data_IF_398188915481
#
_entry.id   IF_398188915481
#
_cell.length_a   1.000
_cell.length_b   1.000
_cell.length_c   1.000
_cell.angle_alpha   90.00
_cell.angle_beta   90.00
_cell.angle_gamma   90.00
#
_symmetry.space_group_name_H-M   'P 1'
#
loop_
_entity.id
_entity.type
_entity.pdbx_description
1 polymer ?
#
# COMPACT_ATOMS: atom_id res chain seq x y z
N UNK A 1 73.51 -1.02 27.93
CA UNK A 1 73.75 -1.89 27.65
C UNK A 1 72.24 -2.88 28.35
N UNK A 2 71.27 -2.99 27.40
CA UNK A 2 70.85 -4.13 26.84
C UNK A 2 69.86 -4.73 28.10
N UNK A 3 68.53 -5.68 27.76
CA UNK A 3 67.80 -5.97 26.31
C UNK A 3 66.78 -6.27 27.31
N UNK A 4 65.34 -5.66 26.71
CA UNK A 4 64.62 -6.67 25.01
C UNK A 4 64.18 -8.09 25.70
N UNK A 5 62.79 -7.88 26.18
CA UNK A 5 61.89 -9.08 25.82
C UNK A 5 60.62 -8.96 25.21
N UNK A 6 60.50 -9.03 23.92
CA UNK A 6 58.76 -8.94 22.89
C UNK A 6 58.23 -10.57 22.84
N UNK A 7 57.46 -10.95 22.90
CA UNK A 7 56.44 -11.90 22.84
C UNK A 7 55.71 -11.73 21.51
N UNK A 8 55.29 -13.11 20.67
CA UNK A 8 55.29 -13.14 19.38
C UNK A 8 54.70 -13.11 18.49
N UNK A 9 54.74 -12.84 17.31
CA UNK A 9 53.51 -12.83 16.16
C UNK A 9 52.41 -13.84 15.91
N UNK A 10 51.44 -13.30 15.35
CA UNK A 10 50.97 -14.64 14.51
C UNK A 10 50.48 -13.26 13.29
N UNK A 11 50.85 -14.74 12.59
CA UNK A 11 50.81 -14.26 10.98
C UNK A 11 49.51 -13.92 10.30
N UNK A 12 49.61 -13.96 9.08
CA UNK A 12 48.00 -13.08 7.89
C UNK A 12 48.34 -14.35 6.66
N UNK A 13 46.97 -14.98 6.87
CA UNK A 13 47.11 -15.70 5.01
C UNK A 13 45.15 -15.30 4.87
N UNK A 14 44.76 -14.34 4.22
CA UNK A 14 44.85 -14.08 2.72
C UNK A 14 43.21 -14.65 2.00
N UNK A 15 42.69 -13.85 1.62
CA UNK A 15 41.57 -14.40 0.88
C UNK A 15 40.95 -13.12 0.38
N UNK A 16 41.01 -12.93 -1.36
CA UNK A 16 40.89 -12.30 -2.39
C UNK A 16 39.05 -11.50 -1.91
N UNK A 17 38.98 -10.46 -2.24
CA UNK A 17 37.55 -9.88 -2.30
C UNK A 17 37.50 -10.11 -3.99
N UNK A 18 36.39 -10.83 -3.93
CA UNK A 18 35.53 -10.85 -5.32
C UNK A 18 34.32 -9.75 -5.21
N UNK A 19 34.58 -8.88 -5.85
CA UNK A 19 33.30 -7.77 -6.59
C UNK A 19 32.26 -8.46 -7.03
N UNK A 20 30.73 -8.60 -6.79
CA UNK A 20 29.98 -8.25 -7.16
C UNK A 20 29.02 -7.05 -8.01
N UNK A 21 29.51 -6.74 -8.92
CA UNK A 21 28.35 -5.79 -9.66
C UNK A 21 26.93 -6.06 -9.69
N UNK A 22 26.61 -4.63 -8.71
CA UNK A 22 25.41 -4.76 -8.55
C UNK A 22 24.86 -3.36 -8.41
N UNK A 23 23.85 -2.68 -8.79
CA UNK A 23 23.53 -1.63 -8.85
C UNK A 23 22.99 -1.24 -7.23
N UNK A 24 23.12 0.29 -6.63
CA UNK A 24 22.54 0.46 -5.29
C UNK A 24 21.18 0.16 -5.14
N UNK A 25 20.97 -0.37 -4.17
CA UNK A 25 19.61 -0.46 -3.79
C UNK A 25 19.20 0.89 -2.83
N UNK A 26 17.69 0.70 -2.89
CA UNK A 26 17.13 2.03 -2.49
C UNK A 26 18.03 2.02 -0.83
N UNK A 27 18.60 3.25 -0.29
CA UNK A 27 19.44 3.38 1.12
C UNK A 27 17.91 2.94 1.92
N UNK A 28 18.49 2.84 3.05
CA UNK A 28 17.49 2.33 4.36
C UNK A 28 17.70 3.86 5.01
N UNK A 29 16.38 4.53 4.86
CA UNK A 29 16.48 5.58 5.46
C UNK A 29 15.83 5.54 6.87
N UNK A 30 16.73 4.76 7.69
CA UNK A 30 16.65 4.83 8.76
C UNK A 30 17.43 5.94 9.69
N UNK A 31 16.45 7.52 9.59
CA UNK A 31 16.94 8.59 9.92
C UNK A 31 15.78 9.39 10.43
N UNK A 32 15.46 9.57 11.57
CA UNK A 32 14.11 10.61 12.06
C UNK A 32 14.52 12.28 11.01
N UNK A 33 14.88 12.34 10.08
CA UNK A 33 15.36 13.77 9.47
C UNK A 33 14.27 14.04 8.65
N UNK A 34 13.46 14.31 9.02
CA UNK A 34 12.29 15.50 8.16
C UNK A 34 12.08 15.29 6.76
N UNK A 35 11.21 14.20 6.52
CA UNK A 35 10.44 14.33 4.89
C UNK A 35 9.58 15.83 5.38
N UNK A 36 10.01 16.87 5.12
CA UNK A 36 9.01 18.42 5.40
C UNK A 36 9.01 19.11 4.19
N UNK A 37 7.51 18.93 3.68
CA UNK A 37 7.30 20.02 2.58
C UNK A 37 8.37 21.39 2.97
N UNK A 38 8.63 21.91 2.08
CA UNK A 38 8.27 22.96 2.48
C UNK A 38 7.22 24.56 1.62
N UNK A 39 6.49 24.94 1.78
CA UNK A 39 5.31 25.33 1.20
C UNK A 39 5.15 26.69 1.26
N UNK A 40 5.49 27.67 0.65
CA UNK A 40 4.61 29.14 0.58
C UNK A 40 3.75 29.72 0.03
N UNK A 41 2.75 30.30 0.02
CA UNK A 41 2.13 31.72 -1.00
C UNK A 41 2.77 32.40 -1.74
N UNK A 42 2.00 32.23 -2.48
CA UNK A 42 2.86 33.03 -3.96
C UNK A 42 1.68 33.33 -4.95
N UNK A 43 2.20 34.37 -5.78
CA UNK A 43 1.44 35.05 -6.72
C UNK A 43 2.14 34.59 -8.03
N UNK A 44 1.54 34.11 -8.89
CA UNK A 44 1.76 33.77 -10.24
C UNK A 44 1.49 34.66 -11.15
N UNK A 45 2.25 35.13 -11.75
CA UNK A 45 2.26 36.40 -13.23
C UNK A 45 2.01 36.13 -14.13
N UNK A 46 1.24 36.44 -15.60
CA UNK A 46 1.38 36.46 -16.99
C UNK A 46 2.20 37.17 -17.63
N UNK A 47 3.54 36.70 -18.01
CA UNK A 47 4.91 37.51 -18.41
C UNK A 47 5.18 37.72 -17.23
N UNK A 48 6.57 38.53 -17.61
CA UNK A 48 7.55 39.80 -17.28
C UNK A 48 6.83 40.60 -16.32
N UNK A 49 6.48 40.74 -15.20
CA UNK A 49 6.24 42.00 -13.94
C UNK A 49 4.42 42.46 -14.51
N UNK A 50 4.22 40.89 -15.54
CA UNK A 50 2.99 41.18 -16.13
C UNK A 50 1.53 40.98 -14.69
N UNK A 51 0.61 41.08 -15.10
CA UNK A 51 -0.66 41.40 -14.32
C UNK A 51 -0.96 39.45 -13.67
N UNK A 52 -1.49 39.54 -12.55
CA UNK A 52 -1.75 38.45 -11.13
C UNK A 52 -2.67 37.21 -11.57
N UNK A 53 -2.78 36.65 -12.04
CA UNK A 53 -3.12 35.25 -12.75
C UNK A 53 -3.80 34.66 -11.33
N UNK A 54 -2.75 34.37 -10.13
CA UNK A 54 -3.13 33.39 -9.10
C UNK A 54 -2.10 34.53 -7.69
N UNK A 55 -3.00 34.10 -6.51
CA UNK A 55 -2.05 34.76 -5.56
C UNK A 55 -2.87 34.39 -4.28
N UNK A 56 -1.64 33.45 -3.63
CA UNK A 56 -1.75 32.98 -2.46
C UNK A 56 -2.59 33.72 -1.28
N UNK A 57 -3.24 33.80 -0.06
CA UNK A 57 -3.83 34.69 0.87
C UNK A 57 -3.34 35.58 1.36
N UNK A 58 -1.48 35.10 1.90
CA UNK A 58 -1.43 36.28 2.22
C UNK A 58 -0.43 37.37 1.34
N UNK A 59 -1.14 37.44 0.24
CA UNK A 59 -0.57 38.18 -0.93
C UNK A 59 -1.65 39.18 -1.42
N UNK A 60 -2.67 38.96 -1.05
CA UNK A 60 -3.86 39.34 -1.32
C UNK A 60 -4.94 38.34 -1.52
N UNK A 61 -6.23 39.23 -1.92
CA UNK A 61 -7.61 38.34 -2.22
C UNK A 61 -7.71 37.90 -4.29
N UNK A 62 -7.38 36.49 -4.11
CA UNK A 62 -7.50 35.47 -5.37
C UNK A 62 -8.33 34.92 -5.35
N UNK A 63 -9.75 34.64 -6.38
CA UNK A 63 -10.19 33.48 -6.56
C UNK A 63 -9.43 31.95 -6.18
N UNK A 64 -8.53 32.69 -7.02
CA UNK A 64 -7.50 30.97 -6.74
C UNK A 64 -6.67 31.30 -6.32
N UNK A 65 -6.12 30.58 -5.52
CA UNK A 65 -5.41 30.49 -4.24
C UNK A 65 -3.94 29.93 -4.96
N UNK A 66 -2.41 29.85 -4.88
CA UNK A 66 -1.65 29.42 -5.31
C UNK A 66 -0.32 29.36 -4.28
N UNK A 67 0.06 28.15 -4.19
CA UNK A 67 1.41 27.96 -3.33
C UNK A 67 2.79 27.65 -4.41
N UNK A 68 3.51 27.75 -3.91
CA UNK A 68 5.10 27.01 -4.45
C UNK A 68 5.61 26.60 -3.57
N UNK A 69 6.60 24.99 -3.34
CA UNK A 69 6.75 24.26 -2.82
C UNK A 69 7.72 23.29 -2.99
N UNK A 70 8.71 22.76 -2.05
CA UNK A 70 9.11 21.76 -1.99
C UNK A 70 8.54 20.71 -1.38
N UNK A 71 7.58 19.45 -2.37
CA UNK A 71 6.75 18.83 -2.03
C UNK A 71 7.71 17.64 -1.50
N UNK A 72 7.57 16.85 -0.43
CA UNK A 72 8.27 15.99 0.04
C UNK A 72 7.21 15.13 0.94
N UNK A 73 6.86 13.65 0.46
CA UNK A 73 5.63 12.81 0.89
C UNK A 73 6.10 11.56 1.05
N UNK A 74 5.70 10.85 1.84
CA UNK A 74 6.57 9.77 1.97
C UNK A 74 5.47 8.54 1.03
N UNK A 75 6.28 7.58 0.81
CA UNK A 75 5.56 6.66 -0.25
C UNK A 75 5.58 7.34 -1.62
N UNK A 76 5.87 8.79 -2.01
CA UNK A 76 5.86 9.25 -2.93
C UNK A 76 6.96 9.64 -4.03
N UNK A 77 7.07 10.16 -5.51
CA UNK A 77 7.71 11.03 -5.60
C UNK A 77 8.09 12.44 -5.11
N UNK A 78 8.73 13.05 -4.47
CA UNK A 78 8.86 14.22 -3.83
C UNK A 78 8.71 14.90 -5.12
N UNK A 79 8.44 16.32 -5.63
CA UNK A 79 8.34 17.42 -6.23
C UNK A 79 8.74 18.76 -6.04
N UNK A 80 9.12 19.40 -7.12
CA UNK A 80 9.21 21.26 -7.11
C UNK A 80 8.49 21.60 -7.76
N UNK A 81 7.35 22.46 -7.06
CA UNK A 81 6.51 22.77 -8.10
C UNK A 81 5.14 23.71 -7.44
N UNK A 82 3.98 24.31 -8.57
CA UNK A 82 3.08 24.72 -7.80
C UNK A 82 2.09 23.80 -7.61
N UNK A 83 1.45 24.26 -6.69
CA UNK A 83 -0.38 23.91 -6.30
C UNK A 83 -1.14 25.09 -6.45
N UNK A 84 -2.00 25.30 -7.34
CA UNK A 84 -3.46 25.85 -7.76
C UNK A 84 -4.25 25.49 -6.80
N UNK A 85 -5.22 26.16 -5.65
CA UNK A 85 -6.19 25.78 -5.27
C UNK A 85 -7.58 26.46 -5.69
N UNK A 86 -8.40 26.12 -6.08
CA UNK A 86 -9.87 26.35 -6.32
C UNK A 86 -10.93 25.65 -5.42
N UNK A 87 -11.36 26.48 -4.80
CA UNK A 87 -12.66 26.79 -3.94
C UNK A 87 -13.42 25.59 -4.86
N UNK A 88 -14.14 25.10 -3.98
CA UNK A 88 -15.64 24.38 -4.11
C UNK A 88 -16.65 24.73 -3.61
N UNK A 89 -17.17 26.09 -3.53
CA UNK A 89 -18.15 26.28 -2.15
C UNK A 89 -17.94 25.74 -1.09
N UNK A 90 -18.55 26.55 0.46
CA UNK A 90 -18.46 26.32 1.62
C UNK A 90 -18.99 24.74 2.12
N UNK A 91 -18.60 23.57 2.57
CA UNK A 91 -18.83 22.62 2.48
C UNK A 91 -19.41 21.68 1.55
N UNK A 92 -19.22 22.48 0.25
CA UNK A 92 -19.83 21.92 -1.03
C UNK A 92 -21.76 21.68 -0.84
N UNK A 93 -22.27 22.54 0.16
CA UNK A 93 -23.75 22.55 0.48
C UNK A 93 -24.49 21.74 -1.09
N UNK A 94 -24.35 23.54 -1.99
CA UNK A 94 -24.93 23.37 -3.11
C UNK A 94 -24.52 22.30 -4.04
N UNK A 95 -23.64 22.02 -4.16
CA UNK A 95 -23.21 21.01 -4.73
C UNK A 95 -23.56 19.94 -4.88
N UNK A 96 -23.81 19.29 -3.40
CA UNK A 96 -24.61 17.96 -2.91
C UNK A 96 -25.81 18.24 -3.48
N UNK A 97 -26.65 19.57 -3.11
CA UNK A 97 -27.81 20.09 -3.41
C UNK A 97 -28.51 19.36 -4.96
N UNK A 98 -27.11 19.78 -5.57
CA UNK A 98 -27.54 19.76 -7.45
C UNK A 98 -27.14 18.18 -7.88
N UNK A 99 -26.51 17.55 -6.68
CA UNK A 99 -26.30 16.25 -7.34
C UNK A 99 -25.05 15.95 -7.83
N UNK A 100 -23.89 16.93 -7.90
CA UNK A 100 -22.57 16.77 -8.08
C UNK A 100 -22.03 15.97 -6.91
N UNK A 101 -22.53 15.98 -6.14
CA UNK A 101 -21.64 15.27 -4.70
C UNK A 101 -20.84 16.23 -3.97
N UNK A 102 -19.89 15.70 -2.80
CA UNK A 102 -19.05 16.45 -2.15
C UNK A 102 -17.39 15.63 -2.35
N UNK A 103 -16.71 16.48 -2.74
CA UNK A 103 -15.11 16.32 -3.26
C UNK A 103 -14.46 15.48 -1.37
N UNK A 104 -14.00 14.46 -1.67
CA UNK A 104 -12.90 14.06 -0.39
C UNK A 104 -12.07 14.01 -0.91
N UNK A 105 -10.84 14.12 0.29
CA UNK A 105 -9.76 14.18 0.00
C UNK A 105 -9.00 13.34 1.73
N UNK A 106 -7.78 12.88 1.26
CA UNK A 106 -6.79 12.02 2.55
C UNK A 106 -6.49 13.75 3.44
N UNK A 107 -6.92 13.97 4.87
CA UNK A 107 -6.03 14.57 5.42
C UNK A 107 -5.05 14.19 6.45
N UNK A 108 -3.60 14.31 5.96
CA UNK A 108 -3.11 13.96 6.65
C UNK A 108 -2.90 14.04 8.19
N UNK A 109 -3.40 15.06 8.76
CA UNK A 109 -3.29 15.40 10.53
C UNK A 109 -3.91 14.71 11.07
N UNK A 110 -5.47 14.24 10.24
CA UNK A 110 -6.07 13.25 10.82
C UNK A 110 -6.50 11.80 10.56
N UNK A 111 -4.89 11.25 9.25
CA UNK A 111 -4.86 10.36 9.00
C UNK A 111 -6.23 9.71 8.02
N UNK A 112 -7.30 10.36 8.06
CA UNK A 112 -8.98 10.04 7.39
C UNK A 112 -9.08 10.86 5.97
N UNK A 113 -10.10 10.40 5.03
CA UNK A 113 -10.96 11.04 4.21
C UNK A 113 -11.93 11.80 4.45
N UNK A 114 -11.47 13.26 4.41
CA UNK A 114 -12.23 14.40 4.84
C UNK A 114 -12.76 14.98 3.14
N UNK A 115 -13.94 15.59 3.89
CA UNK A 115 -14.89 16.83 2.62
C UNK A 115 -13.16 17.76 2.79
N UNK A 116 -13.40 18.02 1.06
CA UNK A 116 -12.57 19.33 0.79
C UNK A 116 -13.05 20.30 -0.31
N UNK A 117 -13.01 21.22 0.50
CA UNK A 117 -13.41 22.22 0.12
C UNK A 117 -12.74 23.27 -1.17
N UNK A 118 -11.73 22.58 -1.18
CA UNK A 118 -10.83 22.86 -2.37
C UNK A 118 -10.23 21.44 -3.87
N UNK A 119 -10.52 21.99 -4.61
CA UNK A 119 -9.72 21.22 -5.71
C UNK A 119 -8.53 21.88 -6.60
N UNK A 120 -7.58 20.78 -6.26
CA UNK A 120 -6.35 20.98 -6.04
C UNK A 120 -5.91 20.34 -7.95
N UNK A 121 -5.05 21.48 -8.41
CA UNK A 121 -3.98 21.18 -9.37
C UNK A 121 -2.46 21.60 -9.03
N UNK A 122 -1.75 20.46 -9.34
CA UNK A 122 -0.20 20.47 -9.22
C UNK A 122 0.31 20.47 -10.24
N UNK A 123 1.39 21.93 -10.36
CA UNK A 123 2.03 21.32 -11.79
C UNK A 123 3.42 21.48 -11.38
N UNK A 124 4.13 20.19 -11.33
CA UNK A 124 5.20 19.67 -11.39
C UNK A 124 6.41 19.60 -11.92
N UNK A 125 6.80 20.70 -11.92
CA UNK A 125 8.64 21.13 -12.22
C UNK A 125 9.06 19.88 -12.97
N UNK A 126 9.73 19.53 -13.84
CA UNK A 126 10.78 18.84 -14.45
C UNK A 126 11.97 18.62 -13.93
N UNK A 127 12.07 17.52 -12.90
CA UNK A 127 13.16 17.81 -12.03
C UNK A 127 14.82 18.20 -12.87
N UNK A 128 14.93 17.53 -14.16
CA UNK A 128 16.24 17.62 -14.80
C UNK A 128 16.47 18.58 -15.56
N UNK A 129 15.56 19.79 -15.93
CA UNK A 129 15.61 20.40 -16.61
C UNK A 129 15.37 22.20 -15.87
N UNK A 130 14.67 22.06 -14.72
CA UNK A 130 14.59 23.13 -13.89
C UNK A 130 15.51 24.16 -13.87
N UNK A 131 15.19 25.49 -14.54
CA UNK A 131 16.03 26.66 -13.85
C UNK A 131 15.75 27.38 -13.35
N UNK A 132 15.88 28.03 -12.18
CA UNK A 132 15.64 28.98 -11.26
C UNK A 132 16.53 30.19 -11.39
N UNK A 133 15.86 31.11 -11.27
CA UNK A 133 16.52 32.30 -11.06
C UNK A 133 15.58 33.59 -9.70
N UNK A 134 16.49 33.55 -9.51
CA UNK A 134 15.92 34.32 -7.63
C UNK A 134 16.42 36.12 -7.27
N UNK A 135 15.38 36.63 -7.11
CA UNK A 135 16.04 38.46 -6.74
C UNK A 135 15.09 38.97 -6.10
N UNK A 136 15.23 40.29 -5.50
CA UNK A 136 14.60 41.16 -5.18
C UNK A 136 13.43 41.48 -6.10
N UNK A 137 12.01 41.47 -5.17
CA UNK A 137 10.87 41.98 -6.10
C UNK A 137 10.89 43.46 -7.07
N UNK A 138 10.96 43.35 -8.64
CA UNK A 138 10.76 44.88 -8.99
C UNK A 138 10.30 45.86 -8.44
N UNK A 139 10.17 46.95 -8.29
CA UNK A 139 9.03 47.65 -8.02
C UNK A 139 7.73 48.45 -8.78
N UNK A 140 7.80 47.71 -9.68
CA UNK A 140 6.25 47.50 -9.96
C UNK A 140 5.71 46.18 -9.65
N UNK A 141 6.23 45.38 -9.23
CA UNK A 141 6.00 44.19 -8.72
C UNK A 141 5.55 44.42 -7.01
N UNK A 142 6.62 44.99 -6.47
CA UNK A 142 5.80 45.39 -5.10
C UNK A 142 5.01 46.30 -5.00
N UNK A 143 4.70 47.17 -6.08
CA UNK A 143 3.58 48.09 -6.11
C UNK A 143 2.50 47.25 -6.32
N UNK A 144 1.96 45.86 -6.89
CA UNK A 144 1.21 45.11 -7.09
C UNK A 144 0.55 44.67 -5.81
N UNK A 145 1.25 44.51 -4.52
CA UNK A 145 1.56 43.94 -3.71
C UNK A 145 1.37 45.14 -2.42
N UNK A 146 1.22 45.98 -1.78
CA UNK A 146 1.37 47.05 -1.10
C UNK A 146 1.29 46.50 0.32
N UNK A 147 0.89 45.70 0.22
CA UNK A 147 1.02 44.84 2.24
C UNK A 147 1.61 44.14 2.70
N UNK A 148 2.29 43.23 1.64
CA UNK A 148 3.52 42.73 1.76
C UNK A 148 4.83 43.55 2.02
N UNK A 149 5.23 42.98 3.36
CA UNK A 149 6.57 43.36 3.47
C UNK A 149 7.51 43.09 2.92
N UNK A 150 8.12 41.80 2.30
CA UNK A 150 8.74 41.34 2.17
C UNK A 150 8.49 40.71 0.72
N UNK A 151 9.16 40.69 -0.61
CA UNK A 151 8.92 39.98 -1.65
C UNK A 151 10.15 39.67 -2.29
N UNK A 152 10.11 38.57 -2.96
CA UNK A 152 11.15 37.65 -4.17
C UNK A 152 10.91 37.57 -5.50
N UNK A 153 11.53 37.79 -6.27
CA UNK A 153 10.62 37.37 -7.79
C UNK A 153 11.80 36.36 -8.46
N UNK A 154 10.98 35.46 -8.51
CA UNK A 154 11.27 34.18 -9.15
C UNK A 154 10.70 33.84 -10.60
N UNK A 155 11.86 33.67 -11.31
CA UNK A 155 11.68 33.30 -12.79
C UNK A 155 12.21 31.56 -13.21
N UNK A 156 11.10 31.05 -13.35
CA UNK A 156 11.49 29.68 -13.43
C UNK A 156 10.87 28.88 -14.57
N UNK A 157 12.01 28.84 -15.58
CA UNK A 157 12.10 28.04 -16.91
C UNK A 157 12.35 26.87 -17.18
N UNK A 158 12.07 26.22 -18.16
CA UNK A 158 12.29 24.59 -18.65
C UNK A 158 12.87 23.76 -20.08
N UNK A 159 13.70 24.91 -20.51
CA UNK A 159 14.07 25.06 -22.18
C UNK A 159 13.04 24.61 -22.72
N UNK A 160 13.09 23.33 -23.75
CA UNK A 160 12.34 22.47 -23.89
C UNK A 160 11.47 21.60 -23.76
N UNK A 161 12.03 21.61 -22.14
CA UNK A 161 10.23 20.31 -21.43
C UNK A 161 9.13 21.08 -21.01
N UNK A 162 8.45 20.68 -20.33
CA UNK A 162 7.23 21.12 -20.02
C UNK A 162 6.89 20.78 -18.75
N UNK A 163 6.42 21.55 -17.55
CA UNK A 163 5.53 20.80 -16.47
C UNK A 163 4.35 19.56 -16.88
N UNK A 164 4.47 18.67 -15.79
CA UNK A 164 3.79 17.68 -15.80
C UNK A 164 2.87 18.18 -14.83
N UNK A 165 1.17 18.22 -15.20
CA UNK A 165 -0.06 18.46 -14.74
C UNK A 165 -0.61 17.48 -13.90
N UNK A 166 -0.85 17.83 -12.41
CA UNK A 166 -2.29 16.64 -11.82
C UNK A 166 -3.47 17.40 -11.47
N UNK A 167 -4.25 16.58 -11.65
CA UNK A 167 -5.71 17.06 -11.47
C UNK A 167 -6.34 17.87 -12.12
N UNK A 168 -6.01 18.39 -12.73
CA UNK A 168 -6.64 19.10 -14.44
C UNK A 168 -7.28 17.94 -14.95
N UNK A 169 -8.41 18.31 -15.74
CA UNK A 169 -9.91 17.56 -16.55
C UNK A 169 -10.38 16.77 -15.49
N UNK A 170 -10.21 16.65 -14.32
CA UNK A 170 -11.27 16.07 -13.00
C UNK A 170 -12.21 16.79 -13.09
N UNK A 171 -13.73 16.37 -13.03
CA UNK A 171 -15.13 16.81 -13.25
C UNK A 171 -15.20 18.35 -12.43
N UNK A 172 -15.48 19.40 -12.17
CA UNK A 172 -15.07 20.47 -11.53
C UNK A 172 -17.15 21.04 -11.08
N UNK A 173 -17.38 21.59 -10.13
CA UNK A 173 -18.69 22.18 -10.04
C UNK A 173 -18.74 23.15 -8.97
N UNK A 174 -19.01 24.26 -8.89
CA UNK A 174 -19.47 25.57 -8.05
C UNK A 174 -20.72 25.79 -8.48
N UNK A 175 -21.66 25.93 -8.06
CA UNK A 175 -23.05 26.27 -8.31
C UNK A 175 -23.24 27.77 -8.08
N UNK A 176 -22.35 28.19 -6.71
CA UNK A 176 -22.35 29.09 -6.14
C UNK A 176 -21.43 30.41 -7.06
N UNK A 177 -20.54 30.12 -7.60
CA UNK A 177 -19.42 30.78 -8.30
C UNK A 177 -19.64 30.21 -9.81
N UNK A 178 -20.41 31.10 -11.02
CA UNK A 178 -20.36 31.08 -12.34
C UNK A 178 -19.32 31.07 -12.86
N UNK A 179 -18.34 32.32 -12.80
CA UNK A 179 -17.37 32.49 -13.21
C UNK A 179 -16.10 32.04 -13.08
N UNK A 180 -16.03 31.04 -11.58
CA UNK A 180 -15.35 30.17 -11.34
C UNK A 180 -15.39 28.82 -12.22
N UNK A 181 -16.56 28.36 -11.92
CA UNK A 181 -17.45 27.53 -12.91
C UNK A 181 -16.58 27.56 -14.04
N UNK A 182 -16.70 28.99 -14.79
CA UNK A 182 -16.64 28.87 -16.49
C UNK A 182 -15.13 29.00 -16.76
N UNK A 183 -14.12 29.28 -15.70
CA UNK A 183 -12.54 29.21 -15.89
C UNK A 183 -12.28 27.40 -16.15
N UNK A 184 -12.65 26.87 -14.86
CA UNK A 184 -12.30 25.70 -15.41
C UNK A 184 -12.72 24.46 -15.83
N UNK A 185 -14.59 24.67 -16.13
CA UNK A 185 -15.17 23.77 -16.95
C UNK A 185 -14.89 24.17 -18.31
N UNK A 186 -15.56 25.72 -18.55
CA UNK A 186 -15.90 26.03 -19.69
C UNK A 186 -14.58 26.77 -20.87
N UNK A 187 -13.51 26.36 -19.74
CA UNK A 187 -12.10 26.96 -20.66
C UNK A 187 -12.13 28.72 -20.68
N UNK A 188 -13.13 29.43 -20.07
CA UNK A 188 -13.14 30.71 -20.21
C UNK A 188 -12.02 31.46 -19.31
N UNK A 189 -11.43 32.70 -19.97
CA UNK A 189 -10.39 34.01 -19.88
C UNK A 189 -10.29 34.05 -18.49
N UNK A 190 -9.56 34.48 -17.63
CA UNK A 190 -9.28 34.32 -16.45
C UNK A 190 -9.02 35.61 -16.07
N UNK A 191 -7.83 36.35 -17.45
CA UNK A 191 -7.11 37.25 -16.89
C UNK A 191 -7.37 37.77 -19.49
N UNK A 192 -7.94 38.73 -19.34
CA UNK A 192 -8.03 39.03 -20.43
C UNK A 192 -8.27 38.16 -21.56
N UNK A 193 -7.66 37.48 -22.29
CA UNK A 193 -7.38 36.27 -22.81
C UNK A 193 -7.02 34.95 -22.45
N UNK A 194 -6.36 35.08 -21.34
CA UNK A 194 -5.45 33.55 -21.15
C UNK A 194 -6.50 33.08 -19.89
N UNK A 195 -6.54 31.60 -20.38
CA UNK A 195 -7.46 30.52 -19.91
C UNK A 195 -6.23 29.89 -18.85
N UNK A 196 -6.99 28.86 -17.79
CA UNK A 196 -6.07 28.10 -16.82
C UNK A 196 -5.36 27.39 -17.58
N UNK A 197 -5.94 26.59 -18.82
CA UNK A 197 -5.14 26.25 -19.49
C UNK A 197 -3.68 26.72 -20.25
N UNK A 198 -3.70 27.99 -20.43
CA UNK A 198 -2.74 28.45 -20.78
C UNK A 198 -1.46 28.79 -19.53
N UNK A 199 -1.83 29.03 -18.37
CA UNK A 199 -1.35 29.03 -17.33
C UNK A 199 -0.46 27.77 -17.03
N UNK A 200 -1.04 26.88 -17.29
CA UNK A 200 -0.86 25.45 -16.70
C UNK A 200 0.32 25.27 -17.75
N UNK A 201 0.14 25.60 -19.09
CA UNK A 201 1.10 25.19 -20.58
C UNK A 201 2.62 26.18 -20.68
N UNK A 202 2.36 27.15 -19.32
CA UNK A 202 4.09 27.57 -19.86
C UNK A 202 4.79 27.29 -19.43
N UNK A 203 6.02 27.79 -20.30
CA UNK A 203 7.68 27.10 -20.17
C UNK A 203 8.02 28.21 -19.35
N UNK A 204 7.88 29.13 -18.80
CA UNK A 204 8.32 30.13 -18.05
C UNK A 204 7.62 30.60 -16.95
N UNK A 205 7.50 30.58 -16.18
CA UNK A 205 6.72 31.16 -14.84
C UNK A 205 7.28 31.90 -14.21
N UNK A 206 6.52 33.13 -13.86
CA UNK A 206 6.87 34.65 -13.05
C UNK A 206 6.70 34.16 -11.69
N UNK A 207 6.82 34.61 -10.42
CA UNK A 207 6.43 34.17 -9.47
C UNK A 207 7.13 34.68 -8.44
N UNK A 208 5.95 35.48 -7.85
CA UNK A 208 6.20 36.13 -6.06
C UNK A 208 6.05 36.09 -5.11
N UNK A 209 6.93 35.55 -3.93
CA UNK A 209 7.18 34.76 -2.84
C UNK A 209 7.22 36.08 -1.64
N UNK A 210 6.12 36.13 -0.66
CA UNK A 210 6.34 36.69 0.11
C UNK A 210 7.50 36.46 1.36
N UNK A 211 8.86 36.54 1.04
CA UNK A 211 9.76 36.20 1.50
C UNK A 211 11.26 37.02 0.79
N UNK A 212 12.06 36.50 1.34
CA UNK A 212 13.60 37.21 0.82
C UNK A 212 13.97 36.16 -0.16
N UNK A 213 14.67 37.11 -1.26
CA UNK A 213 15.22 35.78 -1.83
C UNK A 213 16.27 35.13 -1.02
N UNK A 214 17.10 35.26 -0.22
CA UNK A 214 17.85 34.30 -0.14
C UNK A 214 17.15 33.18 0.70
N UNK A 215 16.17 33.27 1.09
CA UNK A 215 15.41 32.32 2.34
C UNK A 215 14.48 31.55 1.16
N UNK A 216 14.06 32.06 -0.11
CA UNK A 216 13.45 30.80 -1.43
C UNK A 216 14.62 30.33 -1.50
N UNK A 217 16.06 30.98 -2.05
CA UNK A 217 16.88 30.03 -2.87
C UNK A 217 17.27 28.97 -1.53
N UNK A 218 17.27 29.06 -0.60
CA UNK A 218 17.29 27.90 0.36
C UNK A 218 16.64 27.05 0.70
N UNK A 219 15.68 27.28 0.55
CA UNK A 219 13.96 26.38 1.19
C UNK A 219 13.62 25.64 0.14
N UNK A 220 13.44 26.45 -1.35
CA UNK A 220 12.94 26.05 -2.45
C UNK A 220 14.35 25.41 -3.54
N UNK A 221 15.16 25.25 -2.90
CA UNK A 221 16.33 24.32 -3.82
C UNK A 221 16.05 22.59 -4.27
N UNK A 222 16.00 22.88 -5.51
CA UNK A 222 15.67 21.66 -6.06
C UNK A 222 16.88 20.38 -5.64
N UNK A 223 17.95 20.52 -5.72
CA UNK A 223 19.16 19.79 -5.20
C UNK A 223 18.38 19.06 -4.03
N UNK A 224 17.71 19.58 -3.26
CA UNK A 224 17.39 18.92 -1.88
C UNK A 224 15.76 17.56 -2.58
N UNK A 225 15.66 17.37 -3.14
CA UNK A 225 14.86 16.78 -3.45
C UNK A 225 15.14 15.37 -2.96
N UNK A 226 14.31 14.62 -2.77
CA UNK A 226 15.11 13.04 -2.67
C UNK A 226 14.87 11.67 -3.89
N UNK A 227 15.71 10.81 -3.81
CA UNK A 227 15.72 10.03 -5.13
C UNK A 227 14.44 10.13 -5.66
N UNK A 228 14.13 9.83 -7.16
CA UNK A 228 12.41 9.94 -7.66
C UNK A 228 11.92 8.17 -6.65
N UNK A 229 11.03 8.14 -6.45
CA UNK A 229 10.59 7.10 -5.97
C UNK A 229 9.90 6.13 -6.64
N UNK A 230 10.37 4.62 -6.35
CA UNK A 230 10.60 3.30 -7.11
C UNK A 230 9.80 2.62 -5.93
N UNK A 231 8.74 1.54 -6.31
CA UNK A 231 8.57 0.08 -5.49
C UNK A 231 10.05 -0.75 -5.52
N UNK A 232 9.72 -0.87 -4.55
CA UNK A 232 11.26 -2.34 -4.82
C UNK A 232 10.85 -3.52 -5.49
N UNK A 233 10.20 -3.64 -5.99
CA UNK A 233 9.48 -4.81 -6.29
C UNK A 233 9.85 -5.17 -7.99
N UNK A 234 9.80 -5.84 -8.56
CA UNK A 234 9.84 -6.60 -10.25
C UNK A 234 8.36 -6.28 -10.48
N UNK A 235 8.05 -5.56 -11.93
CA UNK A 235 6.87 -5.70 -12.58
C UNK A 235 6.52 -7.12 -12.96
N UNK A 236 6.02 -7.96 -12.22
CA UNK A 236 6.41 -9.46 -12.47
C UNK A 236 5.15 -9.77 -14.13
N UNK A 237 5.90 -10.65 -14.78
CA UNK A 237 5.41 -10.86 -15.87
C UNK A 237 4.77 -12.46 -16.00
N UNK A 238 4.31 -12.83 -14.94
CA UNK A 238 3.95 -14.37 -14.66
C UNK A 238 3.54 -14.88 -13.25
N UNK A 239 2.61 -15.57 -13.18
CA UNK A 239 2.13 -15.73 -11.89
C UNK A 239 3.20 -17.00 -11.44
N UNK A 240 3.95 -16.04 -10.38
CA UNK A 240 5.28 -16.82 -9.93
C UNK A 240 5.50 -17.11 -8.30
N UNK A 241 5.10 -17.46 -7.56
CA UNK A 241 5.24 -17.61 -6.00
C UNK A 241 6.69 -17.42 -5.73
N UNK A 242 7.65 -18.49 -5.69
CA UNK A 242 8.48 -18.77 -5.82
C UNK A 242 9.34 -17.21 -5.58
N UNK A 243 9.05 -16.81 -6.94
CA UNK A 243 9.80 -15.24 -7.09
C UNK A 243 9.41 -13.88 -5.96
N UNK A 244 7.96 -14.00 -5.81
CA UNK A 244 7.13 -13.06 -5.53
C UNK A 244 7.61 -13.08 -3.82
N UNK A 245 7.32 -14.46 -3.23
CA UNK A 245 8.57 -14.74 -2.14
C UNK A 245 9.74 -13.88 -1.91
N UNK A 246 10.65 -14.31 -2.77
CA UNK A 246 12.38 -13.53 -2.43
C UNK A 246 12.11 -12.19 -2.70
N UNK A 247 11.35 -11.82 -3.37
CA UNK A 247 10.78 -10.34 -3.16
C UNK A 247 10.71 -9.93 -2.33
N UNK A 248 9.48 -9.96 -1.52
CA UNK A 248 9.14 -9.73 -0.47
C UNK A 248 9.88 -9.90 1.12
N UNK A 249 10.58 -11.26 0.97
CA UNK A 249 11.66 -11.10 2.20
C UNK A 249 13.09 -10.37 1.87
N UNK A 250 13.71 -10.05 0.79
CA UNK A 250 14.31 -9.41 0.06
C UNK A 250 13.95 -7.49 0.48
N UNK A 251 12.47 -7.28 0.53
CA UNK A 251 12.00 -5.64 1.21
C UNK A 251 11.09 -5.74 2.10
N UNK A 252 11.80 -6.31 3.46
CA UNK A 252 10.97 -6.49 4.75
C UNK A 252 10.29 -4.40 4.78
N UNK A 253 9.93 -4.02 3.91
CA UNK A 253 9.79 -2.40 4.13
C UNK A 253 8.66 -2.34 5.36
N UNK A 254 7.90 -0.77 5.34
CA UNK A 254 7.17 -0.41 6.11
C UNK A 254 5.70 -0.74 5.08
N UNK A 255 4.94 -0.46 6.04
CA UNK A 255 3.65 -0.21 4.81
C UNK A 255 3.57 1.08 4.17
N UNK A 256 3.02 0.78 2.99
CA UNK A 256 3.24 2.42 2.28
C UNK A 256 1.79 2.91 2.43
N UNK A 257 1.60 4.63 3.11
CA UNK A 257 0.61 5.01 2.45
C UNK A 257 0.08 4.66 1.29
N UNK A 258 -1.66 5.28 1.57
CA UNK A 258 -2.87 4.89 0.91
C UNK A 258 -2.32 5.84 -0.51
N UNK A 259 -2.15 5.41 -1.70
CA UNK A 259 -1.83 7.14 -2.36
C UNK A 259 -2.70 6.68 -3.64
N UNK A 260 -3.39 7.28 -4.71
CA UNK A 260 -4.46 7.57 -5.36
C UNK A 260 -3.85 7.90 -6.55
N UNK A 261 -2.91 8.48 -6.93
CA UNK A 261 -1.94 9.59 -8.00
C UNK A 261 -0.88 8.57 -7.71
N UNK A 262 -0.85 7.55 -9.04
CA UNK A 262 0.39 6.82 -8.91
C UNK A 262 0.76 7.37 -10.51
N UNK A 263 2.64 7.58 -10.25
CA UNK A 263 3.39 8.46 -11.39
C UNK A 263 3.34 8.01 -12.32
N UNK A 264 3.21 6.63 -12.96
CA UNK A 264 3.08 6.10 -14.21
C UNK A 264 2.39 4.43 -13.70
N UNK A 265 2.42 3.66 -14.97
CA UNK A 265 1.24 2.85 -15.45
C UNK A 265 2.26 1.18 -14.47
N UNK A 266 3.83 1.86 -14.12
CA UNK A 266 4.48 0.43 -13.79
C UNK A 266 4.33 0.59 -12.46
N UNK A 267 4.64 1.94 -11.66
CA UNK A 267 3.77 2.21 -10.18
C UNK A 267 2.50 1.60 -10.16
N UNK A 268 1.36 1.63 -10.47
CA UNK A 268 0.28 1.07 -10.65
C UNK A 268 0.10 0.05 -10.73
N UNK A 269 0.58 -0.84 -11.27
CA UNK A 269 0.69 -2.22 -11.67
C UNK A 269 1.21 -3.00 -10.77
N UNK A 270 2.99 -2.38 -10.46
CA UNK A 270 3.33 -2.94 -8.69
C UNK A 270 2.38 -2.77 -7.77
N UNK A 271 1.69 -1.83 -7.54
CA UNK A 271 1.18 -1.30 -6.47
C UNK A 271 0.13 -1.84 -5.98
N UNK A 272 -0.30 -2.38 -7.24
CA UNK A 272 -2.26 -3.32 -7.46
C UNK A 272 -1.59 -4.56 -7.48
N UNK A 273 -0.74 -5.53 -7.78
CA UNK A 273 -0.15 -6.54 -7.73
C UNK A 273 0.44 -6.81 -6.61
N UNK A 274 1.10 -6.69 -5.94
CA UNK A 274 1.55 -6.87 -4.50
C UNK A 274 0.68 -6.29 -3.63
N UNK A 275 0.10 -5.79 -3.38
CA UNK A 275 -1.36 -5.49 -2.54
C UNK A 275 -1.90 -7.14 -2.42
N UNK A 276 -2.30 -7.87 -3.29
CA UNK A 276 -2.89 -9.05 -3.71
C UNK A 276 -1.78 -10.02 -3.75
N UNK A 277 -0.78 -9.80 -4.03
CA UNK A 277 0.41 -10.98 -3.62
C UNK A 277 0.91 -10.77 -2.30
N UNK A 278 0.69 -10.02 -1.69
CA UNK A 278 1.35 -9.74 -0.35
C UNK A 278 0.42 -10.60 0.51
N UNK A 279 -0.94 -9.99 0.15
CA UNK A 279 -1.93 -10.95 1.15
C UNK A 279 -2.06 -12.51 0.94
N UNK A 280 -1.47 -12.81 -0.20
CA UNK A 280 -1.77 -14.00 -0.21
C UNK A 280 -0.41 -14.96 -0.22
N UNK A 281 0.75 -14.18 0.11
CA UNK A 281 1.65 -14.95 0.19
C UNK A 281 2.42 -15.71 1.53
N UNK A 282 1.25 -14.22 2.44
CA UNK A 282 1.45 -14.84 4.15
C UNK A 282 0.35 -16.08 4.50
N UNK A 283 -0.38 -15.85 3.59
CA UNK A 283 -1.64 -17.22 3.87
C UNK A 283 -1.35 -18.45 3.32
N UNK A 284 -0.46 -18.38 1.97
CA UNK A 284 0.23 -19.65 1.70
C UNK A 284 1.25 -20.09 2.46
N UNK A 285 2.58 -19.38 3.13
CA UNK A 285 3.22 -19.67 4.57
C UNK A 285 1.96 -20.26 5.24
N UNK A 286 1.06 -19.84 6.02
CA UNK A 286 0.72 -20.45 7.03
C UNK A 286 -0.04 -21.56 6.62
N UNK A 287 -0.74 -21.79 5.43
CA UNK A 287 -1.31 -23.01 4.66
C UNK A 287 0.01 -24.02 5.07
N UNK A 288 1.32 -23.81 4.55
CA UNK A 288 2.37 -24.50 4.76
C UNK A 288 2.60 -25.15 5.56
N UNK A 289 2.78 -24.11 6.55
CA UNK A 289 3.22 -24.54 7.74
C UNK A 289 2.45 -25.42 8.65
N UNK A 290 0.89 -25.30 8.61
CA UNK A 290 -0.17 -25.72 9.26
C UNK A 290 -0.33 -27.46 8.73
N UNK A 291 -0.10 -27.19 6.76
CA UNK A 291 -0.27 -28.43 6.65
C UNK A 291 0.95 -29.65 7.25
N UNK A 292 1.96 -29.59 7.89
CA UNK A 292 3.37 -30.20 8.20
C UNK A 292 2.66 -30.17 9.67
N UNK A 293 1.64 -30.03 10.14
CA UNK A 293 1.16 -30.65 11.98
C UNK A 293 0.20 -31.17 11.81
N UNK A 294 0.39 -32.72 12.10
CA UNK A 294 -0.21 -34.13 12.10
C UNK A 294 -0.96 -33.97 13.64
N UNK A 295 -2.31 -34.06 13.65
CA UNK A 295 -3.03 -33.79 14.73
C UNK A 295 -3.74 -35.23 15.08
N UNK A 296 -4.26 -35.46 16.00
CA UNK A 296 -5.42 -36.66 16.09
C UNK A 296 -6.29 -36.40 16.06
N UNK A 297 -7.10 -37.18 15.44
CA UNK A 297 -8.60 -37.62 15.07
C UNK A 297 -8.86 -38.36 14.85
N UNK A 298 -10.25 -38.47 14.95
CA UNK A 298 -11.30 -39.52 14.73
C UNK A 298 -12.14 -39.60 14.44
N UNK A 299 -13.32 -40.50 13.54
CA UNK A 299 -14.32 -40.74 12.71
C UNK A 299 -15.61 -41.21 13.43
N UNK A 300 -16.06 -40.00 13.28
CA UNK A 300 -17.87 -40.32 13.82
C UNK A 300 -19.16 -40.89 12.44
N UNK A 301 -19.40 -41.92 12.30
CA UNK A 301 -20.42 -42.17 10.89
C UNK A 301 -21.59 -41.13 11.30
N UNK A 302 -21.56 -40.12 10.18
CA UNK A 302 -23.01 -39.35 10.17
C UNK A 302 -23.99 -39.80 10.20
N UNK A 303 -24.51 -40.91 9.47
CA UNK A 303 -25.64 -42.21 9.25
C UNK A 303 -24.71 -43.63 9.72
N UNK A 304 -25.78 -44.25 10.49
CA UNK A 304 -25.15 -46.21 11.12
C UNK A 304 -24.78 -46.32 9.72
N UNK A 305 -25.08 -46.77 8.67
CA UNK A 305 -24.41 -47.61 7.49
C UNK A 305 -24.19 -47.31 6.44
N UNK A 306 -22.67 -47.39 5.26
CA UNK A 306 -23.11 -47.22 4.56
C UNK A 306 -22.33 -46.06 4.15
N UNK A 307 -22.72 -44.75 5.03
CA UNK A 307 -22.22 -43.23 4.80
C UNK A 307 -20.70 -43.17 4.28
N UNK A 308 -20.67 -42.18 3.40
CA UNK A 308 -19.49 -41.37 2.67
C UNK A 308 -18.99 -40.12 3.48
N UNK A 309 -20.12 -40.10 4.16
CA UNK A 309 -19.63 -38.83 4.97
C UNK A 309 -19.64 -39.00 6.85
N UNK A 310 -18.67 -38.34 7.41
CA UNK A 310 -18.59 -38.43 8.67
C UNK A 310 -18.39 -37.30 9.46
N UNK A 311 -18.65 -37.44 10.59
CA UNK A 311 -17.63 -36.27 11.62
C UNK A 311 -16.39 -36.85 12.10
N UNK A 312 -15.52 -35.52 11.97
CA UNK A 312 -14.39 -35.84 12.52
C UNK A 312 -13.74 -35.32 13.60
N UNK A 313 -13.75 -35.39 14.83
CA UNK A 313 -13.33 -34.66 15.80
C UNK A 313 -11.72 -34.86 15.49
N UNK A 314 -10.89 -33.53 15.47
CA UNK A 314 -9.53 -32.98 15.13
C UNK A 314 -10.01 -32.41 16.80
N UNK A 315 -7.84 -32.78 17.59
CA UNK A 315 -7.75 -32.66 18.82
C UNK A 315 -6.37 -31.15 18.33
N UNK A 316 -6.50 -29.95 18.10
CA UNK A 316 -5.83 -29.13 18.11
C UNK A 316 -4.69 -28.92 19.07
N UNK A 317 -3.56 -28.75 18.98
CA UNK A 317 -2.49 -28.38 19.94
C UNK A 317 -3.27 -27.55 19.92
N UNK A 318 -2.91 -26.77 22.20
CA UNK A 318 -3.51 -25.94 22.29
C UNK A 318 -2.12 -24.23 21.56
N UNK A 319 -1.42 -24.61 21.35
CA UNK A 319 -0.61 -23.45 20.91
C UNK A 319 -1.04 -22.94 19.16
N UNK A 320 -1.64 -23.60 18.74
CA UNK A 320 -2.30 -24.15 17.15
C UNK A 320 -2.98 -22.50 16.84
N UNK A 321 -3.91 -22.39 17.29
CA UNK A 321 -5.23 -21.40 16.83
C UNK A 321 -4.24 -20.14 17.72
N UNK A 322 -3.55 -20.23 18.91
CA UNK A 322 -2.94 -18.65 18.92
C UNK A 322 -1.51 -18.52 18.14
N UNK A 323 -1.13 -19.55 17.26
CA UNK A 323 -0.12 -19.11 16.35
C UNK A 323 -0.54 -18.92 15.15
N UNK A 324 -1.87 -19.29 14.89
CA UNK A 324 -2.46 -18.99 13.56
C UNK A 324 -3.54 -18.28 13.43
N UNK A 325 -4.00 -17.74 14.69
CA UNK A 325 -5.39 -17.02 14.76
C UNK A 325 -5.51 -15.58 13.43
N UNK A 326 -4.71 -15.10 12.92
CA UNK A 326 -4.65 -14.21 11.75
C UNK A 326 -4.86 -15.10 10.60
N UNK A 327 -4.36 -15.95 10.05
CA UNK A 327 -4.51 -16.77 9.04
C UNK A 327 -5.58 -17.78 9.26
N UNK A 328 -5.77 -18.74 10.16
CA UNK A 328 -6.98 -19.26 10.55
C UNK A 328 -8.77 -18.19 10.31
N UNK A 329 -8.33 -17.53 11.23
CA UNK A 329 -9.79 -16.57 10.93
C UNK A 329 -9.93 -15.91 9.21
N UNK A 330 -8.60 -15.63 8.74
CA UNK A 330 -8.86 -15.34 7.21
C UNK A 330 -9.07 -16.67 6.29
N UNK A 331 -9.03 -17.46 6.82
CA UNK A 331 -9.11 -19.04 5.77
C UNK A 331 -10.42 -19.20 5.88
N UNK A 332 -10.90 -19.66 7.19
CA UNK A 332 -12.53 -19.82 7.55
C UNK A 332 -13.17 -18.95 7.33
N UNK A 333 -13.56 -17.51 7.10
CA UNK A 333 -14.09 -16.39 7.45
C UNK A 333 -15.71 -16.58 5.95
N UNK A 334 -15.08 -17.74 4.91
CA UNK A 334 -16.13 -18.31 4.08
C UNK A 334 -15.52 -19.24 3.15
N UNK A 335 -15.28 -19.96 4.61
CA UNK A 335 -14.78 -21.31 3.79
C UNK A 335 -15.84 -22.43 3.80
N UNK A 336 -16.41 -22.73 2.63
CA UNK A 336 -17.44 -23.84 2.36
C UNK A 336 -16.76 -25.18 2.11
N UNK A 337 -15.52 -25.20 2.07
CA UNK A 337 -14.20 -26.81 1.82
C UNK A 337 -13.09 -26.38 2.47
N UNK A 338 -12.46 -27.55 2.90
CA UNK A 338 -11.71 -27.47 3.32
C UNK A 338 -10.78 -28.78 2.68
N UNK A 339 -9.38 -29.35 2.78
CA UNK A 339 -9.31 -30.97 2.74
C UNK A 339 -8.49 -31.48 3.96
N UNK A 340 -8.59 -32.38 4.38
CA UNK A 340 -8.66 -33.55 5.12
C UNK A 340 -7.46 -34.26 4.63
N UNK A 341 -6.42 -34.03 4.79
CA UNK A 341 -5.04 -34.79 4.80
C UNK A 341 -5.07 -36.13 6.10
N UNK A 342 -4.72 -36.99 5.58
CA UNK A 342 -5.27 -38.17 6.27
C UNK A 342 -4.03 -38.92 6.44
N UNK A 343 -3.27 -39.00 7.35
CA UNK A 343 -1.75 -39.97 7.57
C UNK A 343 -2.18 -41.39 7.71
N UNK A 344 -3.24 -42.05 8.94
CA UNK A 344 -3.59 -42.96 9.56
C UNK A 344 -2.41 -43.81 10.24
N UNK A 345 -1.18 -43.18 10.13
CA UNK A 345 0.24 -42.57 11.32
C UNK A 345 0.79 -41.89 11.11
N UNK A 346 1.53 -41.56 12.09
CA UNK A 346 2.20 -40.26 12.56
C UNK A 346 3.68 -40.34 12.07
N UNK A 347 3.92 -41.45 11.85
CA UNK A 347 5.19 -41.64 11.16
C UNK A 347 5.48 -42.20 9.49
N UNK A 348 4.32 -41.87 8.91
CA UNK A 348 4.18 -41.97 7.65
C UNK A 348 4.77 -40.63 6.44
N UNK A 349 5.91 -40.52 5.76
CA UNK A 349 6.09 -39.46 4.83
C UNK A 349 4.89 -38.68 4.22
N UNK A 350 3.58 -39.42 3.54
CA UNK A 350 2.80 -39.13 2.53
C UNK A 350 1.29 -39.45 3.04
N UNK A 351 0.22 -38.53 2.98
CA UNK A 351 -1.20 -38.81 3.30
C UNK A 351 -1.40 -39.95 2.43
N UNK A 352 -2.40 -41.11 3.23
CA UNK A 352 -2.85 -42.44 2.55
C UNK A 352 -4.62 -41.55 1.80
N UNK A 353 -5.17 -40.38 2.20
CA UNK A 353 -6.40 -40.04 1.53
C UNK A 353 -6.07 -38.36 2.11
N UNK A 354 -7.07 -37.85 1.51
CA UNK A 354 -7.27 -36.25 1.04
C UNK A 354 -8.48 -36.52 0.64
N UNK A 355 -9.59 -35.91 1.74
CA UNK A 355 -10.73 -35.71 1.86
C UNK A 355 -11.25 -34.32 1.93
N UNK A 356 -12.41 -34.12 1.05
CA UNK A 356 -13.39 -32.86 1.54
C UNK A 356 -13.61 -32.63 2.74
N UNK A 357 -13.66 -31.62 3.47
CA UNK A 357 -14.45 -31.08 4.38
C UNK A 357 -15.16 -29.64 4.71
N UNK A 358 -15.52 -29.86 5.93
CA UNK A 358 -16.02 -28.31 6.20
C UNK A 358 -16.15 -28.68 7.66
N UNK A 359 -15.80 -27.18 8.18
CA UNK A 359 -15.69 -26.79 9.55
C UNK A 359 -16.97 -26.60 10.11
N UNK A 360 -17.67 -27.27 11.25
CA UNK A 360 -18.65 -27.45 11.87
C UNK A 360 -18.68 -26.30 13.41
N UNK A 361 -19.32 -25.21 13.08
CA UNK A 361 -19.58 -24.06 13.83
C UNK A 361 -20.49 -24.26 14.86
N UNK A 362 -21.75 -25.70 14.79
CA UNK A 362 -22.30 -25.36 16.20
C UNK A 362 -22.62 -27.38 16.43
N UNK A 363 -21.26 -28.24 16.85
CA UNK A 363 -21.23 -29.65 16.95
C UNK A 363 -21.90 -29.86 17.81
N UNK A 364 -22.30 -28.84 18.86
CA UNK A 364 -23.53 -29.28 19.93
C UNK A 364 -24.75 -29.41 19.50
N UNK A 365 -24.76 -29.15 18.43
CA UNK A 365 -26.39 -29.50 17.58
C UNK A 365 -26.94 -30.54 17.15
N UNK A 366 -25.59 -31.24 17.18
CA UNK A 366 -25.61 -32.61 16.26
C UNK A 366 -25.78 -34.15 16.98
N UNK A 367 -27.27 -34.56 17.09
CA UNK A 367 -27.40 -35.85 17.95
C UNK A 367 -26.42 -36.72 17.73
N UNK A 368 -25.42 -37.09 16.59
CA UNK A 368 -24.24 -38.09 16.92
C UNK A 368 -23.30 -37.83 17.49
N UNK A 369 -23.21 -36.49 17.68
CA UNK A 369 -21.90 -36.18 18.91
C UNK A 369 -22.78 -36.09 20.12
N UNK A 370 -23.71 -36.81 20.60
CA UNK A 370 -24.11 -36.85 22.12
C UNK A 370 -23.14 -37.29 23.05
N UNK A 371 -22.58 -38.84 22.27
CA UNK A 371 -22.15 -39.26 23.44
C UNK A 371 -20.11 -38.97 23.04
N UNK A 372 -19.55 -38.09 22.42
CA UNK A 372 -18.43 -37.76 21.77
C UNK A 372 -18.51 -35.51 22.43
N UNK A 373 -18.35 -35.77 23.89
CA UNK A 373 -17.72 -34.51 24.25
C UNK A 373 -16.78 -33.50 23.72
N UNK A 374 -17.05 -32.74 23.07
CA UNK A 374 -15.76 -31.68 22.29
C UNK A 374 -15.42 -30.85 23.19
N UNK A 375 -13.90 -30.88 23.59
CA UNK A 375 -13.03 -29.76 24.57
C UNK A 375 -12.58 -28.98 23.17
N UNK A 376 -12.32 -27.43 24.24
CA UNK A 376 -12.48 -26.08 23.42
C UNK A 376 -11.26 -26.22 22.98
N UNK A 377 -9.80 -27.09 22.48
CA UNK A 377 -8.80 -27.30 22.07
C UNK A 377 -9.18 -28.17 21.02
N UNK A 378 -10.61 -28.73 20.43
CA UNK A 378 -11.12 -29.74 19.25
C UNK A 378 -11.87 -28.89 18.42
N UNK A 379 -11.57 -29.25 17.35
CA UNK A 379 -12.46 -29.02 15.99
C UNK A 379 -13.39 -30.05 15.74
N UNK A 380 -14.15 -29.56 14.79
CA UNK A 380 -15.48 -30.77 14.39
C UNK A 380 -15.59 -30.80 12.83
N UNK A 381 -15.17 -31.29 11.60
CA UNK A 381 -14.88 -31.24 10.80
C UNK A 381 -16.42 -32.28 9.69
N UNK A 382 -17.23 -31.91 9.05
CA UNK A 382 -18.00 -32.87 8.24
C UNK A 382 -17.04 -32.99 6.72
N UNK A 383 -16.47 -34.68 6.88
CA UNK A 383 -15.96 -34.86 6.10
C UNK A 383 -16.60 -35.89 4.92
N UNK A 384 -16.22 -36.01 3.47
CA UNK A 384 -16.58 -36.39 2.72
C UNK A 384 -15.94 -37.24 1.93
N UNK A 385 -15.65 -38.77 1.78
CA UNK A 385 -15.01 -40.00 1.21
C UNK A 385 -15.29 -39.68 -0.14
N UNK A 386 -14.36 -39.25 -1.15
CA UNK A 386 -14.38 -39.09 -2.30
C UNK A 386 -14.79 -40.10 -3.08
N UNK A 387 -16.10 -40.20 -4.64
CA UNK A 387 -15.76 -41.33 -5.22
C UNK A 387 -14.96 -42.67 -5.80
N UNK A 388 -14.91 -43.80 -5.78
CA UNK A 388 -14.29 -44.66 -7.14
C UNK A 388 -13.85 -43.38 -8.22
N UNK A 389 -12.77 -42.96 -8.34
CA UNK A 389 -12.25 -41.98 -9.64
C UNK A 389 -12.39 -40.60 -9.56
N UNK A 390 -12.45 -40.60 -8.92
CA UNK A 390 -12.88 -38.73 -8.45
C UNK A 390 -11.28 -38.42 -8.60
N UNK A 391 -11.26 -37.15 -9.32
CA UNK A 391 -9.95 -36.18 -9.49
C UNK A 391 -9.88 -35.02 -8.84
N UNK A 392 -8.64 -34.58 -8.25
CA UNK A 392 -8.44 -33.16 -8.19
C UNK A 392 -7.41 -32.52 -9.08
N UNK A 393 -7.09 -31.87 -9.95
CA UNK A 393 -6.00 -30.99 -10.64
C UNK A 393 -5.23 -32.35 -11.14
N UNK A 394 -6.04 -33.19 -12.23
CA UNK A 394 -5.48 -34.57 -12.50
C UNK A 394 -5.51 -35.80 -11.49
N UNK A 395 -5.15 -35.65 -10.30
CA UNK A 395 -4.48 -36.29 -9.36
C UNK A 395 -5.92 -37.59 -8.89
N UNK A 396 -5.59 -38.86 -8.90
CA UNK A 396 -6.91 -39.37 -8.75
C UNK A 396 -7.04 -38.95 -6.38
N UNK A 397 -7.76 -39.55 -6.18
CA UNK A 397 -8.46 -39.08 -4.61
C UNK A 397 -8.26 -40.59 -4.21
N UNK A 398 -7.52 -40.91 -3.53
CA UNK A 398 -7.83 -42.01 -2.26
C UNK A 398 -9.12 -42.20 -1.51
N UNK A 399 -10.25 -43.06 -2.22
CA UNK A 399 -11.12 -43.75 -1.35
C UNK A 399 -11.00 -44.75 -0.28
N UNK A 400 -9.49 -45.26 -0.35
CA UNK A 400 -9.35 -46.33 0.08
C UNK A 400 -8.64 -46.86 1.75
N UNK A 401 -9.06 -45.31 2.47
CA UNK A 401 -8.50 -45.40 3.26
C UNK A 401 -9.53 -45.58 4.82
N UNK A 402 -8.99 -47.03 5.57
CA UNK A 402 -9.81 -47.83 6.21
C UNK A 402 -10.07 -47.04 7.67
N UNK A 403 -11.72 -46.32 7.51
CA UNK A 403 -11.86 -45.22 8.73
C UNK A 403 -12.13 -46.38 9.57
N UNK A 404 -11.61 -45.92 10.59
CA UNK A 404 -12.29 -46.69 11.92
C UNK A 404 -13.22 -45.68 12.84
N UNK A 405 -14.34 -45.76 13.10
CA UNK A 405 -15.01 -45.70 14.57
C UNK A 405 -15.02 -45.72 15.53
N UNK A 406 -15.73 -44.81 16.40
CA UNK A 406 -16.20 -45.90 17.91
C UNK A 406 -17.04 -44.85 18.14
N UNK A 407 -17.96 -45.85 18.88
CA UNK A 407 -19.22 -45.28 19.43
C UNK A 407 -19.48 -44.40 20.64
N UNK A 408 -18.45 -43.97 21.15
CA UNK A 408 -18.79 -43.04 22.42
C UNK A 408 -16.71 -42.27 23.02
N UNK A 409 -16.67 -41.48 23.25
CA UNK A 409 -15.99 -41.13 23.25
C UNK A 409 -14.22 -41.51 24.39
N UNK A 410 -14.70 -42.11 25.10
CA UNK A 410 -14.05 -43.02 26.18
C UNK A 410 -13.29 -44.35 25.60
N UNK A 411 -14.04 -44.49 24.27
CA UNK A 411 -13.74 -46.03 23.69
C UNK A 411 -12.69 -45.09 22.41
N UNK A 412 -12.70 -44.13 21.93
CA UNK A 412 -11.64 -43.65 21.15
C UNK A 412 -10.76 -43.30 22.00
N UNK A 413 -10.53 -42.59 22.95
CA UNK A 413 -9.20 -41.97 24.38
C UNK A 413 -8.71 -43.65 24.24
N UNK A 414 -9.22 -44.51 24.72
CA UNK A 414 -8.65 -45.79 24.74
C UNK A 414 -7.63 -46.34 23.63
N UNK A 415 -8.27 -46.61 22.37
CA UNK A 415 -8.13 -47.05 21.03
C UNK A 415 -6.82 -45.65 21.13
N UNK A 416 -6.80 -44.70 21.34
CA UNK A 416 -5.50 -44.03 20.74
C UNK A 416 -4.72 -44.13 22.16
N UNK A 417 -4.71 -44.54 23.57
CA UNK A 417 -4.09 -44.65 24.29
C UNK A 417 -2.98 -45.93 24.49
N UNK A 418 -3.57 -46.93 23.41
CA UNK A 418 -3.19 -48.61 23.23
C UNK A 418 -2.89 -48.51 22.02
N UNK A 419 -2.70 -47.49 20.82
CA UNK A 419 -1.82 -47.27 19.61
C UNK A 419 -0.42 -46.84 19.86
N UNK A 420 0.27 -48.30 19.49
CA UNK A 420 2.05 -47.69 19.84
C UNK A 420 2.67 -46.75 18.41
N UNK A 421 1.72 -46.49 17.94
CA UNK A 421 2.11 -45.36 16.13
C UNK A 421 1.60 -43.84 16.55
N UNK A 422 1.54 -43.51 17.36
CA UNK A 422 1.28 -42.06 17.09
C UNK A 422 2.10 -40.78 16.85
#
# INVERSE_FOLDING_TARGET
MADSKADPKAEAEGKAKAEPTGAPGPSQMTGKRGMRSYVKDCAILIGDCGPVFASGKSLGSSKLDAQLGVFKHADEESWFGLQIKIPLGKNQAANEASGFGVLHAHDSKYDDILASDQYIIQVRFPRDSVKQTVGPAPDKVVSMFPNAKTLSYTKISFGNSKPTVFGYGRPYANAEDPELQGWVKDNKPILKQYTLLDALQLVEYHIVVPIKAADVEKNLDTSRLHPVFAFPYAVPEAWAPSAFKQDIAANPGHKYKPDYMLPDNNSLITAMTQSVVQDMMWLDDAVKATSTIKVPGYFIPEVSEGTRSYYVVVALPPEFIPGFDAAWRRLTKNADAFNLLIWGSKNKLAPQADWDCRLMSHPETLDQLSDHPIKDHEIVLLVCRPEPCEKRNDMGRSNMYHVKTYPNREEANKAFEQSEDH
#
